data_IF_837260486007
#
_entry.id   IF_837260486007
#
_cell.length_a   1.000
_cell.length_b   1.000
_cell.length_c   1.000
_cell.angle_alpha   90.00
_cell.angle_beta   90.00
_cell.angle_gamma   90.00
#
_symmetry.space_group_name_H-M   'P 1'
#
loop_
_entity.id
_entity.type
_entity.pdbx_description
1 polymer ?
#
# COMPACT_ATOMS: atom_id res chain seq x y z
N UNK A 1 -8.23 23.18 10.80
CA UNK A 1 -9.29 22.23 10.91
C UNK A 1 -8.26 21.19 11.13
N UNK A 2 -8.62 19.77 11.84
CA UNK A 2 -7.41 19.04 12.06
C UNK A 2 -7.38 18.33 10.62
N UNK A 3 -6.08 17.83 9.86
CA UNK A 3 -5.86 16.87 9.20
C UNK A 3 -6.16 15.64 9.72
N UNK A 4 -7.15 14.65 9.78
CA UNK A 4 -7.20 13.16 10.30
C UNK A 4 -7.39 12.61 9.71
N UNK A 5 -7.29 12.11 8.82
CA UNK A 5 -7.88 11.20 8.01
C UNK A 5 -7.20 10.58 6.65
N UNK A 6 -6.61 9.01 6.75
CA UNK A 6 -5.57 8.64 5.70
C UNK A 6 -6.71 8.29 4.74
N UNK A 7 -6.62 9.01 3.43
CA UNK A 7 -7.34 8.35 2.11
C UNK A 7 -6.23 7.45 1.40
N UNK A 8 -6.64 6.26 0.98
CA UNK A 8 -6.04 5.31 -0.07
C UNK A 8 -6.98 5.43 -1.39
N UNK A 9 -6.05 5.44 -2.64
CA UNK A 9 -6.64 5.21 -3.83
C UNK A 9 -6.00 4.06 -4.36
N UNK A 10 -7.05 3.28 -4.92
CA UNK A 10 -6.76 2.15 -5.94
C UNK A 10 -7.62 0.50 -5.82
N UNK A 11 -7.12 -0.31 -6.04
CA UNK A 11 -7.79 -1.21 -5.84
C UNK A 11 -8.10 -1.95 -4.42
N UNK A 12 -9.33 -2.78 -4.42
CA UNK A 12 -9.64 -3.77 -3.49
C UNK A 12 -9.79 -4.79 -4.10
N UNK A 13 -9.52 -6.22 -3.84
CA UNK A 13 -10.34 -7.16 -4.29
C UNK A 13 -9.95 -8.55 -3.46
N UNK A 14 -10.53 -9.47 -4.01
CA UNK A 14 -10.39 -10.99 -3.19
C UNK A 14 -9.07 -11.86 -3.72
N UNK A 15 -8.61 -11.94 -3.00
CA UNK A 15 -7.35 -12.76 -2.57
C UNK A 15 -7.57 -14.01 -2.73
N UNK A 16 -7.57 -15.28 -3.40
CA UNK A 16 -8.22 -16.48 -3.57
C UNK A 16 -7.31 -17.86 -3.21
N UNK A 17 -7.39 -17.71 -2.19
CA UNK A 17 -6.12 -18.51 -1.20
C UNK A 17 -6.49 -19.83 -1.29
N UNK A 18 -5.43 -20.64 -1.93
CA UNK A 18 -5.38 -22.14 -2.39
C UNK A 18 -5.38 -22.93 -0.92
N UNK A 19 -6.21 -23.85 -0.73
CA UNK A 19 -6.40 -24.84 0.24
C UNK A 19 -5.32 -25.70 0.24
N UNK A 20 -4.80 -26.40 -0.95
CA UNK A 20 -3.12 -27.19 -1.12
C UNK A 20 -2.59 -26.67 -1.77
N UNK A 21 -1.10 -26.52 -1.27
CA UNK A 21 -0.01 -25.62 -1.78
C UNK A 21 0.93 -27.10 -2.23
N UNK A 22 2.07 -26.38 -3.28
CA UNK A 22 2.86 -27.13 -3.50
C UNK A 22 2.43 -28.06 -4.88
N UNK A 23 1.36 -27.80 -5.50
CA UNK A 23 0.45 -28.87 -6.58
C UNK A 23 0.76 -27.62 -7.63
N UNK A 24 0.12 -28.45 -9.06
CA UNK A 24 -0.29 -27.26 -9.87
C UNK A 24 -1.94 -26.94 -9.39
N UNK A 25 -2.42 -25.80 -9.92
CA UNK A 25 -3.55 -24.60 -10.29
C UNK A 25 -4.87 -25.96 -10.44
N UNK A 26 -4.25 -26.90 -11.09
CA UNK A 26 -5.40 -27.80 -11.70
C UNK A 26 -5.88 -28.91 -10.39
N UNK A 27 -4.92 -29.12 -9.77
CA UNK A 27 -4.92 -30.31 -8.65
C UNK A 27 -5.83 -29.36 -7.16
N UNK A 28 -5.93 -27.88 -6.76
CA UNK A 28 -6.30 -27.01 -6.00
C UNK A 28 -7.48 -27.55 -5.84
N UNK A 29 -8.40 -27.84 -4.83
CA UNK A 29 -9.78 -28.62 -4.94
C UNK A 29 -10.63 -27.67 -4.48
N UNK A 30 -10.14 -26.79 -3.80
CA UNK A 30 -10.91 -25.42 -2.97
C UNK A 30 -9.86 -24.16 -3.26
N UNK A 31 -10.80 -22.90 -2.91
CA UNK A 31 -10.02 -21.70 -2.87
C UNK A 31 -10.74 -20.65 -1.43
N UNK A 32 -10.17 -20.49 -0.87
CA UNK A 32 -11.01 -19.22 0.25
C UNK A 32 -10.59 -17.84 -0.18
N UNK A 33 -12.02 -17.39 -0.28
CA UNK A 33 -11.71 -15.75 -0.57
C UNK A 33 -11.49 -15.18 0.53
N UNK A 34 -10.41 -14.19 0.44
CA UNK A 34 -9.72 -13.27 1.51
C UNK A 34 -9.67 -11.84 1.13
N UNK A 35 -10.46 -10.61 1.72
CA UNK A 35 -10.41 -9.49 1.11
C UNK A 35 -8.67 -9.31 1.14
N UNK A 36 -8.22 -8.04 0.04
CA UNK A 36 -7.09 -7.82 -0.20
C UNK A 36 -6.61 -6.45 -0.68
N UNK A 37 -5.76 -6.19 -1.09
CA UNK A 37 -5.69 -5.11 -2.29
C UNK A 37 -4.61 -4.04 -1.28
N UNK A 38 -3.61 -3.20 -1.73
CA UNK A 38 -2.42 -2.92 -1.41
C UNK A 38 -2.83 -1.31 -0.67
N UNK A 39 -3.77 -0.93 -1.20
CA UNK A 39 -4.47 0.55 -0.93
C UNK A 39 -5.78 -0.10 0.12
N UNK A 40 -5.96 -0.89 0.57
CA UNK A 40 -6.95 -1.52 1.80
C UNK A 40 -6.41 -1.80 2.86
N UNK A 41 -5.23 -2.76 2.61
CA UNK A 41 -4.57 -3.05 3.32
C UNK A 41 -3.97 -1.41 4.18
N UNK A 42 -3.27 -1.26 4.14
CA UNK A 42 -2.65 0.62 4.41
C UNK A 42 -3.28 0.86 5.24
N UNK A 43 -4.77 1.58 4.53
CA UNK A 43 -6.38 1.71 5.60
C UNK A 43 -6.58 0.81 6.52
N UNK A 44 -6.26 -0.39 6.52
CA UNK A 44 -6.55 -1.68 7.40
C UNK A 44 -5.14 -1.55 8.80
N UNK A 45 -4.35 -1.50 7.92
CA UNK A 45 -2.89 -0.86 9.25
C UNK A 45 -3.45 0.42 9.94
N UNK A 46 -4.25 1.37 9.53
CA UNK A 46 -3.78 2.69 9.86
C UNK A 46 -5.06 2.77 10.89
N UNK A 47 -6.11 1.98 10.50
CA UNK A 47 -7.50 1.76 11.19
C UNK A 47 -7.12 1.22 12.25
N UNK A 48 -6.36 -0.13 12.48
CA UNK A 48 -6.39 -0.86 13.64
C UNK A 48 -5.24 -0.25 14.36
N UNK A 49 -4.51 0.96 14.29
CA UNK A 49 -3.91 1.80 15.11
C UNK A 49 -4.54 2.65 15.87
N UNK A 50 -6.25 3.01 15.42
CA UNK A 50 -7.01 4.01 15.92
C UNK A 50 -7.04 5.38 15.23
N UNK A 51 -6.58 5.21 14.05
CA UNK A 51 -6.46 6.26 13.17
C UNK A 51 -7.79 6.06 12.30
N UNK A 52 -8.24 7.54 11.82
CA UNK A 52 -9.22 7.23 10.92
C UNK A 52 -8.75 7.46 9.36
N UNK A 53 -9.15 5.91 8.31
CA UNK A 53 -9.06 5.95 7.37
C UNK A 53 -10.25 5.72 5.95
N UNK A 54 -9.95 6.23 4.77
CA UNK A 54 -10.88 5.79 3.79
C UNK A 54 -10.59 5.30 2.90
N UNK A 55 -11.23 4.40 2.00
CA UNK A 55 -10.97 3.96 0.62
C UNK A 55 -11.37 4.70 -0.40
N UNK A 56 -10.69 5.11 -1.50
CA UNK A 56 -10.89 5.57 -2.89
C UNK A 56 -11.29 4.49 -3.95
N UNK A 57 -12.52 3.97 -3.78
CA UNK A 57 -11.99 2.83 -5.02
C UNK A 57 -13.42 2.88 -5.28
N UNK A 58 -13.66 1.52 -6.69
CA UNK A 58 -14.66 1.12 -7.37
C UNK A 58 -14.63 -0.38 -7.14
N UNK A 59 -16.17 -1.29 -7.04
CA UNK A 59 -16.21 -1.85 -6.59
C UNK A 59 -17.45 -2.66 -7.40
N UNK A 60 -17.32 -3.92 -8.30
CA UNK A 60 -18.38 -4.78 -8.84
C UNK A 60 -19.75 -4.87 -7.99
N UNK A 61 -20.90 -4.23 -8.55
CA UNK A 61 -21.75 -4.54 -7.60
C UNK A 61 -22.52 -5.84 -8.06
N UNK A 62 -21.27 -7.12 -7.33
CA UNK A 62 -21.53 -8.28 -6.99
C UNK A 62 -20.88 -8.91 -5.55
N UNK A 63 -21.56 -10.24 -4.82
CA UNK A 63 -21.44 -10.51 -3.65
C UNK A 63 -20.01 -10.62 -3.27
N UNK A 64 -18.97 -10.01 -4.01
CA UNK A 64 -17.73 -9.70 -3.38
C UNK A 64 -17.39 -8.34 -3.68
N UNK A 65 -18.03 -7.64 -4.31
CA UNK A 65 -17.94 -5.90 -3.83
C UNK A 65 -18.37 -6.03 -2.71
N UNK A 66 -19.26 -6.40 -2.32
CA UNK A 66 -20.30 -6.07 -0.93
C UNK A 66 -19.31 -6.86 0.43
N UNK A 67 -18.81 -7.88 0.13
CA UNK A 67 -18.35 -8.48 1.11
C UNK A 67 -17.10 -7.88 1.45
N UNK A 68 -16.40 -7.15 0.56
CA UNK A 68 -14.84 -6.31 0.40
C UNK A 68 -15.60 -5.23 1.72
N UNK A 69 -16.61 -4.76 1.65
CA UNK A 69 -17.66 -3.12 2.17
C UNK A 69 -17.59 -3.71 3.16
N UNK A 70 -17.93 -4.86 3.55
CA UNK A 70 -18.36 -5.63 4.99
C UNK A 70 -17.36 -5.65 5.74
N UNK A 71 -16.70 -6.35 4.95
CA UNK A 71 -14.98 -6.71 6.15
C UNK A 71 -13.90 -5.32 6.37
N UNK A 72 -14.02 -4.33 5.10
CA UNK A 72 -13.23 -3.58 4.99
C UNK A 72 -14.25 -2.27 6.37
N UNK A 73 -15.60 -1.86 6.56
CA UNK A 73 -15.98 -1.45 7.37
C UNK A 73 -16.23 -2.43 9.39
N UNK A 74 -16.21 -3.53 8.80
CA UNK A 74 -15.58 -4.12 10.22
C UNK A 74 -14.27 -4.06 10.85
N UNK A 75 -13.81 -3.25 9.88
CA UNK A 75 -11.78 -3.08 10.40
C UNK A 75 -11.54 -1.52 10.53
N UNK A 76 -12.92 -0.80 10.67
CA UNK A 76 -13.05 0.72 10.69
C UNK A 76 -12.48 1.43 9.90
N UNK A 77 -12.53 0.91 8.70
CA UNK A 77 -12.50 1.82 7.52
C UNK A 77 -13.52 2.14 7.15
N UNK A 78 -13.70 3.50 6.17
CA UNK A 78 -14.70 4.16 5.99
C UNK A 78 -14.97 3.92 4.54
N UNK A 79 -15.74 3.42 4.44
CA UNK A 79 -16.27 2.78 2.90
C UNK A 79 -16.98 3.50 2.39
N UNK A 80 -17.48 4.60 2.98
CA UNK A 80 -19.07 5.57 2.01
C UNK A 80 -18.04 6.01 1.10
N UNK A 81 -16.91 5.73 0.51
CA UNK A 81 -16.31 6.59 -0.46
C UNK A 81 -16.00 5.50 -1.80
N UNK A 82 -16.34 3.77 -1.60
CA UNK A 82 -16.53 3.28 -2.25
C UNK A 82 -17.73 3.16 -3.35
N UNK A 83 -17.16 3.44 -4.86
CA UNK A 83 -18.24 3.10 -5.95
C UNK A 83 -18.94 1.73 -5.89
N UNK A 84 -19.93 1.51 -6.49
CA UNK A 84 -19.95 0.10 -6.84
C UNK A 84 -20.65 0.58 -8.36
N UNK A 85 -20.65 -0.42 -9.21
CA UNK A 85 -20.83 -0.38 -10.64
C UNK A 85 -21.21 -1.96 -11.23
N UNK A 86 -22.12 -2.02 -12.43
CA UNK A 86 -22.50 -3.17 -13.01
C UNK A 86 -22.04 -3.38 -13.86
N UNK A 87 -20.79 -2.73 -14.52
CA UNK A 87 -20.07 -2.78 -15.80
C UNK A 87 -19.30 -3.61 -16.15
N UNK A 88 -18.66 -4.04 -14.55
CA UNK A 88 -17.47 -4.50 -14.34
C UNK A 88 -17.49 -5.77 -12.90
N UNK A 89 -17.09 -6.80 -12.87
CA UNK A 89 -16.63 -7.43 -11.55
C UNK A 89 -15.81 -7.14 -10.79
N UNK A 90 -16.60 -7.34 -9.58
CA UNK A 90 -14.55 -7.48 -8.35
C UNK A 90 -13.68 -8.26 -8.59
N UNK A 91 -12.53 -6.97 -8.60
CA UNK A 91 -10.76 -8.01 -9.23
C UNK A 91 -10.89 -9.15 -8.01
N UNK A 92 -10.85 -10.36 -8.63
CA UNK A 92 -9.77 -11.29 -8.57
C UNK A 92 -8.66 -11.74 -8.64
N UNK A 93 -7.62 -12.39 -7.20
CA UNK A 93 -6.37 -12.69 -7.49
C UNK A 93 -6.79 -14.09 -7.01
N UNK A 94 -5.96 -14.89 -7.93
CA UNK A 94 -5.75 -16.52 -7.56
C UNK A 94 -4.13 -16.77 -7.43
N UNK A 95 -4.41 -17.11 -6.21
CA UNK A 95 -2.71 -17.04 -5.54
C UNK A 95 -2.55 -18.91 -5.85
N UNK A 96 -1.06 -18.96 -6.38
CA UNK A 96 -0.92 -20.27 -6.43
C UNK A 96 0.71 -20.05 -5.58
N UNK A 97 0.92 -21.49 -4.88
CA UNK A 97 2.39 -21.60 -4.04
C UNK A 97 2.53 -22.89 -4.43
N UNK A 98 4.24 -22.35 -5.32
CA UNK A 98 4.88 -23.52 -5.90
C UNK A 98 5.43 -24.58 -4.60
N UNK A 99 6.27 -25.65 -4.99
CA UNK A 99 6.48 -26.32 -4.39
C UNK A 99 8.21 -25.86 -3.57
N UNK A 100 8.54 -24.99 -4.20
CA UNK A 100 9.63 -24.46 -3.47
C UNK A 100 9.38 -22.91 -3.09
N UNK A 101 7.88 -22.66 -2.41
CA UNK A 101 6.98 -21.61 -1.65
C UNK A 101 7.39 -20.61 -2.55
N UNK A 102 7.64 -20.71 -3.88
CA UNK A 102 7.08 -19.34 -4.50
C UNK A 102 5.65 -18.77 -4.72
N UNK A 103 5.60 -17.86 -4.70
CA UNK A 103 3.93 -17.65 -4.90
C UNK A 103 3.85 -16.45 -6.25
N UNK A 104 3.11 -17.53 -7.30
CA UNK A 104 2.40 -16.87 -8.28
C UNK A 104 1.45 -15.97 -8.01
N UNK A 105 0.30 -15.18 -9.07
CA UNK A 105 -0.94 -14.12 -9.13
C UNK A 105 -1.74 -14.67 -10.23
N UNK A 106 -2.73 -15.19 -10.31
CA UNK A 106 -3.37 -15.22 -11.70
C UNK A 106 -4.51 -13.83 -11.19
N UNK A 107 -4.37 -12.74 -12.01
CA UNK A 107 -5.24 -11.94 -12.18
C UNK A 107 -6.41 -11.89 -12.96
N UNK A 108 -8.13 -11.85 -11.90
CA UNK A 108 -9.16 -11.58 -13.29
C UNK A 108 -9.18 -10.40 -12.96
N UNK A 109 -8.68 -9.54 -14.00
CA UNK A 109 -9.16 -8.03 -13.86
C UNK A 109 -8.85 -7.15 -15.33
N UNK A 110 -9.45 -7.56 -16.16
CA UNK A 110 -9.49 -7.42 -17.83
C UNK A 110 -10.81 -6.80 -18.35
N UNK A 111 -11.56 -5.52 -17.83
CA UNK A 111 -11.40 -4.76 -16.81
C UNK A 111 -12.03 -5.34 -15.41
N UNK A 112 -11.71 -5.07 -14.54
CA UNK A 112 -12.05 -4.98 -13.09
C UNK A 112 -13.18 -3.97 -12.73
N UNK A 113 -13.96 -3.65 -11.93
CA UNK A 113 -14.50 -2.73 -11.71
C UNK A 113 -14.05 -1.78 -10.67
N UNK A 114 -12.68 -1.31 -10.42
CA UNK A 114 -11.53 -0.75 -9.83
C UNK A 114 -11.06 -0.06 -10.94
N UNK A 115 -10.59 -0.68 -12.25
CA UNK A 115 -10.14 0.11 -12.97
C UNK A 115 -11.18 0.91 -13.88
N UNK A 116 -12.10 0.70 -13.95
CA UNK A 116 -13.20 2.07 -14.30
C UNK A 116 -13.65 3.27 -13.17
N UNK A 117 -12.89 3.13 -12.17
CA UNK A 117 -12.86 3.86 -11.02
C UNK A 117 -12.70 5.57 -11.87
N UNK A 118 -12.82 6.79 -12.49
CA UNK A 118 -12.71 7.55 -13.34
C UNK A 118 -12.33 8.76 -12.35
N UNK A 119 -11.84 9.69 -13.11
CA UNK A 119 -11.60 11.22 -12.52
C UNK A 119 -12.64 12.28 -12.11
N UNK A 120 -14.05 11.66 -12.34
CA UNK A 120 -15.41 12.77 -11.78
C UNK A 120 -16.03 11.83 -10.20
N UNK A 121 -15.28 10.40 -10.18
CA UNK A 121 -15.86 9.90 -9.04
C UNK A 121 -15.24 10.44 -8.06
N UNK A 122 -13.97 10.95 -8.47
CA UNK A 122 -13.13 11.40 -7.03
C UNK A 122 -13.80 12.95 -6.38
N UNK A 123 -14.01 12.68 -5.65
CA UNK A 123 -14.91 13.95 -4.55
C UNK A 123 -13.47 14.68 -4.16
N UNK A 124 -13.23 15.30 -4.55
CA UNK A 124 -12.13 16.62 -4.19
C UNK A 124 -12.00 17.59 -3.34
N UNK A 125 -12.64 17.25 -2.74
CA UNK A 125 -13.25 18.16 -1.33
C UNK A 125 -12.78 17.47 -0.09
N UNK A 126 -12.65 16.17 -0.30
CA UNK A 126 -11.99 15.40 1.10
C UNK A 126 -10.83 15.41 1.19
N UNK A 127 -9.71 16.23 0.63
CA UNK A 127 -8.79 16.36 0.82
C UNK A 127 -8.69 17.56 1.24
N UNK A 128 -9.15 18.47 1.88
CA UNK A 128 -9.66 19.38 2.72
C UNK A 128 -9.15 19.33 4.38
N UNK A 129 -9.66 18.16 4.56
CA UNK A 129 -9.24 17.22 5.86
C UNK A 129 -8.34 16.14 6.24
N UNK A 130 -7.86 15.68 4.83
CA UNK A 130 -7.08 14.27 4.72
C UNK A 130 -5.66 15.27 5.64
N UNK A 131 -4.94 13.59 6.14
CA UNK A 131 -3.49 13.67 6.86
C UNK A 131 -2.79 13.51 5.34
N UNK A 132 -2.96 11.87 5.15
CA UNK A 132 -2.33 11.32 3.82
C UNK A 132 -3.03 10.98 2.89
N UNK A 133 -2.38 11.16 1.59
CA UNK A 133 -2.98 10.14 0.35
C UNK A 133 -2.14 9.30 0.10
N UNK A 134 -2.43 7.76 0.53
CA UNK A 134 -1.42 6.69 -0.49
C UNK A 134 -2.38 5.90 -1.64
N UNK A 135 -1.04 5.87 -2.29
CA UNK A 135 -1.35 4.89 -3.22
C UNK A 135 -0.34 4.03 -3.97
N UNK A 136 -0.45 3.24 -4.86
CA UNK A 136 0.37 2.41 -5.19
C UNK A 136 0.20 2.00 -6.82
N UNK A 137 1.94 1.13 -7.31
CA UNK A 137 1.46 1.03 -9.09
C UNK A 137 0.84 0.17 -9.43
N UNK A 138 -0.40 -0.81 -8.59
CA UNK A 138 -0.82 -1.87 -8.99
C UNK A 138 -2.33 -1.42 -10.24
N UNK A 139 -2.47 -0.35 -9.43
CA UNK A 139 -3.54 0.31 -10.16
C UNK A 139 -3.62 1.77 -10.90
N UNK A 140 -2.18 1.68 -11.45
CA UNK A 140 -1.77 3.22 -12.56
C UNK A 140 -0.93 2.41 -13.84
N UNK A 141 -2.28 1.41 -13.96
CA UNK A 141 -2.21 0.76 -15.59
C UNK A 141 -2.87 1.58 -16.34
N UNK A 142 -3.01 1.83 -17.71
CA UNK A 142 -3.51 3.15 -18.95
C UNK A 142 -4.85 2.32 -18.39
N UNK A 143 -5.59 3.20 -18.00
CA UNK A 143 -7.19 3.15 -17.45
C UNK A 143 -7.63 4.53 -16.52
N UNK A 144 -8.76 4.75 -16.70
CA UNK A 144 -9.62 5.43 -16.18
C UNK A 144 -9.10 5.64 -14.46
N UNK A 145 -8.74 4.98 -13.90
CA UNK A 145 -8.26 4.84 -12.34
C UNK A 145 -6.81 5.68 -12.31
N UNK A 146 -6.01 5.28 -12.98
CA UNK A 146 -4.77 5.92 -13.72
C UNK A 146 -4.84 7.80 -13.46
N UNK A 147 -6.22 8.19 -14.22
CA UNK A 147 -6.35 9.86 -14.13
C UNK A 147 -6.81 9.88 -12.86
N UNK A 148 -7.81 8.86 -12.49
CA UNK A 148 -8.33 9.38 -10.84
C UNK A 148 -7.58 9.54 -10.16
N UNK A 149 -6.37 8.97 -10.01
CA UNK A 149 -5.19 8.48 -9.52
C UNK A 149 -4.45 10.47 -9.60
N UNK A 150 -4.03 10.78 -10.81
CA UNK A 150 -3.44 12.39 -11.08
C UNK A 150 -4.52 13.15 -10.92
N UNK A 151 -5.80 12.94 -10.59
CA UNK A 151 -7.18 14.07 -9.88
C UNK A 151 -6.75 14.08 -8.29
N UNK A 152 -6.74 12.77 -7.43
CA UNK A 152 -6.71 12.96 -6.32
C UNK A 152 -5.14 13.74 -5.51
N UNK A 153 -4.13 13.20 -6.56
CA UNK A 153 -3.08 13.23 -5.89
C UNK A 153 -2.80 15.68 -6.17
N UNK A 154 -3.52 15.75 -7.45
CA UNK A 154 -3.44 17.34 -7.45
C UNK A 154 -4.38 17.70 -6.24
N UNK A 155 -5.29 16.82 -5.86
CA UNK A 155 -6.08 17.74 -4.97
C UNK A 155 -5.48 18.03 -3.87
N UNK A 156 -4.97 16.68 -3.51
CA UNK A 156 -4.46 16.18 -2.21
C UNK A 156 -2.89 17.25 -2.02
N UNK A 157 -2.16 17.33 -3.26
CA UNK A 157 -1.23 18.54 -3.39
C UNK A 157 -1.52 19.75 -2.79
N UNK A 158 -2.89 20.69 -3.35
CA UNK A 158 -2.98 22.16 -3.11
C UNK A 158 -3.37 21.69 -1.98
N UNK A 159 -4.42 20.76 -1.59
CA UNK A 159 -4.79 20.97 0.18
C UNK A 159 -3.51 21.08 1.62
N UNK A 160 -2.44 20.51 0.90
CA UNK A 160 -1.32 20.59 1.43
C UNK A 160 -1.14 18.89 2.32
N UNK A 161 -1.61 17.94 1.93
CA UNK A 161 -1.78 16.78 2.20
C UNK A 161 -0.62 16.42 2.05
N UNK A 162 0.39 15.24 2.94
CA UNK A 162 1.19 14.03 2.29
C UNK A 162 0.68 13.54 1.66
N UNK A 163 1.73 13.05 0.47
CA UNK A 163 1.26 11.79 -0.78
C UNK A 163 2.39 11.30 -0.31
N UNK A 164 2.01 10.03 -0.29
CA UNK A 164 2.72 8.74 -0.13
C UNK A 164 2.43 7.58 -0.91
N UNK A 165 3.77 7.20 -1.47
CA UNK A 165 3.70 6.70 -2.23
C UNK A 165 4.60 4.82 -2.30
N UNK A 166 3.71 3.65 -2.53
CA UNK A 166 4.49 2.78 -2.61
C UNK A 166 4.73 1.80 -3.84
N UNK A 167 5.63 1.76 -4.77
CA UNK A 167 5.78 1.40 -6.27
C UNK A 167 4.80 -0.06 -5.62
N UNK A 168 4.91 -0.80 -4.71
CA UNK A 168 4.41 -2.50 -4.56
C UNK A 168 4.52 -3.28 -6.03
N UNK A 169 5.79 -3.50 -6.93
CA UNK A 169 5.61 -3.95 -8.24
C UNK A 169 4.86 -5.00 -8.19
N UNK A 170 3.89 -4.97 -8.97
CA UNK A 170 3.54 -6.57 -9.62
C UNK A 170 3.63 -6.76 -11.15
N UNK A 171 4.82 -6.97 -11.23
CA UNK A 171 4.93 -7.41 -13.24
C UNK A 171 3.81 -8.20 -13.55
N UNK A 172 3.25 -9.42 -13.22
CA UNK A 172 1.90 -10.34 -13.82
C UNK A 172 1.02 -8.95 -14.67
N UNK A 173 0.19 -7.97 -14.03
CA UNK A 173 -0.52 -7.12 -14.19
C UNK A 173 -0.48 -6.05 -15.28
N UNK A 174 1.30 -5.72 -15.92
CA UNK A 174 1.40 -4.91 -16.79
C UNK A 174 1.89 -5.63 -17.92
N UNK A 175 1.74 -4.82 -19.04
CA UNK A 175 2.31 -4.97 -20.43
C UNK A 175 3.71 -5.53 -20.71
N UNK A 176 4.15 -4.86 -19.68
CA UNK A 176 5.52 -5.08 -20.06
C UNK A 176 6.36 -4.62 -18.79
N UNK A 177 7.72 -4.71 -18.81
CA UNK A 177 8.47 -4.41 -17.29
C UNK A 177 8.84 -3.18 -17.58
N UNK A 178 9.02 -2.54 -18.81
CA UNK A 178 9.25 -1.13 -19.10
C UNK A 178 8.74 0.27 -18.75
N UNK A 179 6.95 -0.44 -19.31
CA UNK A 179 5.70 -0.14 -19.08
C UNK A 179 5.74 0.59 -17.48
N UNK A 180 5.80 -0.87 -16.32
CA UNK A 180 5.54 -0.66 -15.68
C UNK A 180 6.88 0.35 -14.90
N UNK A 181 8.37 0.43 -15.23
CA UNK A 181 9.15 1.56 -14.53
C UNK A 181 8.55 2.49 -15.13
N UNK A 182 8.44 2.74 -16.64
CA UNK A 182 7.76 4.17 -16.60
C UNK A 182 7.49 4.71 -16.23
N UNK A 183 6.18 4.12 -15.71
CA UNK A 183 5.42 4.65 -14.74
C UNK A 183 5.60 5.14 -13.41
N UNK A 184 5.74 4.03 -12.95
CA UNK A 184 6.87 4.16 -11.83
C UNK A 184 7.43 5.38 -11.64
N UNK A 185 7.97 5.65 -12.20
CA UNK A 185 9.37 6.55 -12.35
C UNK A 185 8.77 8.22 -12.82
N UNK A 186 7.23 7.86 -13.67
CA UNK A 186 6.68 9.17 -13.71
C UNK A 186 5.63 9.55 -12.97
N UNK A 187 5.55 8.58 -11.48
CA UNK A 187 4.69 8.96 -10.54
C UNK A 187 5.36 9.35 -9.15
N UNK A 188 6.59 8.52 -9.24
CA UNK A 188 7.20 8.94 -8.25
C UNK A 188 7.68 10.21 -7.82
N UNK A 189 8.00 11.36 -8.46
CA UNK A 189 8.20 12.68 -8.26
C UNK A 189 6.89 13.51 -8.15
N UNK A 190 5.92 12.67 -7.63
CA UNK A 190 4.49 13.28 -7.28
C UNK A 190 4.09 13.44 -5.80
N UNK A 191 5.21 12.63 -5.33
CA UNK A 191 4.76 11.72 -3.53
C UNK A 191 5.62 12.85 -2.62
N UNK A 192 5.78 12.88 -1.37
CA UNK A 192 6.24 13.31 -0.58
C UNK A 192 6.59 12.44 0.42
N UNK A 193 6.76 11.31 0.46
CA UNK A 193 6.95 10.02 1.01
C UNK A 193 6.94 8.67 0.28
N UNK A 194 8.23 8.18 -0.45
CA UNK A 194 7.97 6.83 -1.05
C UNK A 194 8.34 5.73 -0.38
N UNK A 195 8.07 4.62 -0.30
CA UNK A 195 8.63 3.70 0.59
C UNK A 195 8.59 2.40 -0.43
N UNK A 196 10.23 1.74 -1.04
CA UNK A 196 11.00 1.00 -1.42
C UNK A 196 11.43 -0.03 -0.78
N UNK A 197 11.19 -1.97 -1.18
CA UNK A 197 11.42 -2.14 -0.63
C UNK A 197 13.35 -2.88 -1.18
N UNK A 198 13.97 -3.53 -0.90
CA UNK A 198 15.22 -3.82 -1.62
C UNK A 198 15.20 -4.80 -2.85
N UNK A 199 13.64 -5.75 -2.74
CA UNK A 199 13.46 -6.58 -4.45
C UNK A 199 13.10 -5.15 -5.49
N UNK A 200 12.55 -4.06 -4.99
CA UNK A 200 12.05 -3.12 -5.85
C UNK A 200 13.53 -2.47 -6.65
N UNK A 201 14.45 -1.92 -5.48
CA UNK A 201 15.28 -0.91 -5.70
C UNK A 201 16.55 -1.51 -6.89
N UNK A 202 16.99 -1.99 -7.32
CA UNK A 202 17.51 -2.39 -8.07
C UNK A 202 16.74 -2.49 -10.04
N UNK A 203 15.23 -2.87 -10.13
CA UNK A 203 14.15 -2.48 -10.72
C UNK A 203 14.62 -1.18 -11.20
N UNK A 204 14.12 -0.41 -10.13
CA UNK A 204 13.49 1.15 -10.40
C UNK A 204 14.88 1.80 -10.97
N UNK A 205 16.33 1.89 -9.67
CA UNK A 205 16.91 2.81 -10.12
C UNK A 205 18.55 2.18 -10.82
N UNK A 206 18.60 1.08 -11.25
CA UNK A 206 18.97 0.17 -11.70
C UNK A 206 20.64 0.19 -10.71
N UNK A 207 20.35 0.04 -9.26
CA UNK A 207 21.29 -0.01 -8.23
C UNK A 207 21.35 -0.91 -7.11
N UNK A 208 21.16 -1.84 -6.46
CA UNK A 208 21.04 -2.52 -5.11
C UNK A 208 21.45 -1.94 -4.23
N UNK A 209 22.27 -0.92 -4.91
CA UNK A 209 22.83 0.16 -3.20
C UNK A 209 21.96 1.20 -2.86
N UNK A 210 21.46 1.70 -1.64
CA UNK A 210 20.53 2.50 -1.64
C UNK A 210 21.28 3.52 -1.48
N UNK A 211 22.75 3.94 -0.83
CA UNK A 211 22.70 5.18 -1.24
C UNK A 211 23.40 5.80 -2.39
N UNK A 212 23.37 4.89 -3.19
CA UNK A 212 23.87 5.22 -4.75
C UNK A 212 22.48 6.11 -5.72
N UNK A 213 21.73 5.00 -4.64
CA UNK A 213 20.23 5.06 -5.28
C UNK A 213 19.13 6.29 -4.95
N UNK A 214 19.90 6.96 -4.02
CA UNK A 214 18.87 7.54 -3.48
C UNK A 214 18.54 9.47 -3.76
N UNK A 215 20.05 9.67 -4.86
CA UNK A 215 19.63 10.81 -5.86
C UNK A 215 18.57 10.75 -6.53
N UNK A 216 18.53 9.47 -7.31
CA UNK A 216 17.62 9.05 -8.33
C UNK A 216 16.45 8.80 -7.23
N UNK A 217 15.82 8.57 -6.26
CA UNK A 217 14.46 8.87 -5.21
C UNK A 217 14.23 9.89 -4.97
N UNK A 218 15.12 11.01 -4.14
CA UNK A 218 14.92 12.53 -4.21
C UNK A 218 14.28 12.88 -5.20
N UNK A 219 13.42 13.17 -5.86
CA UNK A 219 13.04 13.88 -7.12
C UNK A 219 11.86 14.50 -6.86
N UNK A 220 11.70 15.45 -7.62
CA UNK A 220 10.08 16.66 -7.53
C UNK A 220 10.09 16.94 -5.68
N UNK A 221 9.14 16.10 -5.37
CA UNK A 221 8.24 16.28 -4.02
C UNK A 221 8.93 15.57 -3.00
N UNK A 222 9.92 14.34 -3.80
CA UNK A 222 10.05 13.51 -2.18
C UNK A 222 10.79 13.97 -1.01
N UNK A 223 10.52 13.86 -0.13
CA UNK A 223 11.58 14.28 1.07
C UNK A 223 11.66 13.68 2.29
N UNK A 224 11.02 12.30 2.00
CA UNK A 224 11.18 11.18 3.13
C UNK A 224 11.03 9.60 1.84
N UNK A 225 12.13 9.10 1.88
CA UNK A 225 12.36 7.46 1.67
C UNK A 225 12.22 6.69 2.34
N UNK A 226 11.65 5.64 2.75
CA UNK A 226 11.42 4.38 3.57
C UNK A 226 12.21 3.19 2.57
N UNK A 227 13.22 2.62 3.05
CA UNK A 227 14.03 1.45 2.06
C UNK A 227 13.85 0.56 3.60
N UNK A 228 12.91 -1.07 3.11
CA UNK A 228 12.39 -1.76 3.91
C UNK A 228 13.05 -3.24 3.27
N UNK A 229 13.87 -3.94 4.45
CA UNK A 229 15.24 -4.88 3.91
C UNK A 229 14.43 -6.07 4.37
N UNK A 230 12.96 -6.57 4.24
CA UNK A 230 12.54 -7.56 5.10
C UNK A 230 12.86 -7.73 6.08
N UNK A 231 13.54 -9.06 6.85
CA UNK A 231 13.99 -9.53 7.91
C UNK A 231 15.30 -8.73 8.40
N UNK A 232 15.97 -8.14 7.67
CA UNK A 232 16.90 -7.35 8.11
C UNK A 232 16.59 -6.07 8.68
N UNK A 233 15.50 -4.97 8.66
CA UNK A 233 14.73 -4.25 9.22
C UNK A 233 14.71 -3.30 7.87
N UNK A 234 14.57 -1.90 8.36
CA UNK A 234 14.25 -0.74 7.50
C UNK A 234 14.95 0.62 7.92
N UNK A 235 15.58 1.43 7.03
CA UNK A 235 16.04 2.63 6.80
C UNK A 235 14.68 3.37 6.05
N UNK A 236 15.27 4.97 7.21
CA UNK A 236 14.19 6.18 6.96
C UNK A 236 15.57 7.08 6.44
N UNK A 237 15.37 7.78 4.90
CA UNK A 237 15.99 8.93 4.85
C UNK A 237 15.24 10.27 4.14
N UNK A 238 16.03 11.03 4.84
CA UNK A 238 15.45 12.61 4.28
C UNK A 238 16.86 13.10 3.37
N UNK A 239 17.06 14.37 3.26
CA UNK A 239 18.10 14.84 2.92
C UNK A 239 19.53 15.08 3.57
N UNK A 240 19.39 15.02 4.82
CA UNK A 240 19.72 15.32 6.03
C UNK A 240 19.57 14.09 7.09
N UNK A 241 19.12 13.59 7.16
CA UNK A 241 19.00 12.70 8.38
C UNK A 241 18.79 11.20 7.77
N UNK A 242 19.55 10.37 8.17
CA UNK A 242 19.31 8.66 8.48
C UNK A 242 19.06 8.04 9.93
N UNK A 243 17.90 7.18 9.38
CA UNK A 243 17.74 6.28 10.48
C UNK A 243 17.65 4.77 9.97
N UNK A 244 17.68 3.86 11.03
CA UNK A 244 17.85 2.58 10.87
C UNK A 244 17.11 1.61 12.30
N UNK A 245 16.71 0.49 11.62
CA UNK A 245 15.73 0.08 12.67
C UNK A 245 15.86 -1.52 12.23
N UNK A 246 16.74 -2.49 13.09
CA UNK A 246 16.83 -3.70 12.52
C UNK A 246 15.64 -4.53 13.14
N UNK A 247 15.31 -5.53 12.01
CA UNK A 247 13.93 -6.12 12.77
C UNK A 247 14.64 -7.37 14.00
N UNK A 248 13.08 -7.78 14.47
CA UNK A 248 13.61 -8.68 15.53
C UNK A 248 13.53 -10.27 14.78
N UNK A 249 13.87 -10.93 14.86
CA UNK A 249 13.92 -12.19 14.35
C UNK A 249 12.73 -12.75 14.65
N UNK A 250 11.11 -13.04 13.76
CA UNK A 250 10.31 -14.05 14.06
C UNK A 250 10.21 -14.93 13.10
N UNK A 251 9.03 -16.15 13.55
CA UNK A 251 8.71 -17.27 12.79
C UNK A 251 7.38 -16.74 11.77
N UNK A 252 8.08 -16.22 10.45
CA UNK A 252 6.37 -15.88 9.67
C UNK A 252 6.22 -16.97 9.16
N UNK A 253 4.69 -17.04 9.37
CA UNK A 253 3.81 -17.80 8.63
C UNK A 253 3.14 -17.48 7.46
N UNK A 254 3.09 -16.32 7.06
CA UNK A 254 2.24 -15.45 6.54
C UNK A 254 2.89 -13.64 6.12
N UNK A 255 3.89 -13.40 4.89
CA UNK A 255 3.88 -11.90 4.55
C UNK A 255 3.29 -11.46 3.93
N UNK A 256 1.87 -11.66 3.91
CA UNK A 256 1.02 -11.06 2.87
C UNK A 256 0.37 -9.63 3.49
N UNK A 257 0.75 -8.41 3.13
CA UNK A 257 0.34 -7.40 3.64
C UNK A 257 1.72 -6.45 4.63
N UNK A 258 2.80 -7.50 5.16
CA UNK A 258 3.76 -7.00 5.41
C UNK A 258 4.22 -5.17 5.08
N UNK A 259 4.54 -5.23 3.51
CA UNK A 259 4.90 -3.75 3.26
C UNK A 259 3.83 -2.73 3.44
N UNK A 260 2.51 -2.99 3.22
CA UNK A 260 1.14 -2.12 3.48
C UNK A 260 1.23 -1.77 5.21
N UNK A 261 1.18 -2.79 5.73
CA UNK A 261 1.25 -2.70 7.43
C UNK A 261 2.40 -1.70 7.77
N UNK A 262 3.68 -2.24 6.97
CA UNK A 262 4.85 -1.08 7.27
C UNK A 262 4.57 0.23 7.16
N UNK A 263 3.92 0.44 5.86
CA UNK A 263 3.45 2.44 5.56
C UNK A 263 2.48 2.55 6.23
N UNK A 264 1.40 1.48 6.58
CA UNK A 264 0.15 2.49 6.84
C UNK A 264 0.59 2.82 8.79
N UNK A 265 1.48 1.69 9.30
CA UNK A 265 1.84 1.80 10.47
C UNK A 265 3.37 3.23 10.80
N UNK A 266 3.39 3.49 9.90
CA UNK A 266 4.72 4.33 9.86
C UNK A 266 3.87 5.78 9.42
N UNK A 267 3.06 6.12 8.75
CA UNK A 267 2.12 6.91 8.19
C UNK A 267 1.22 7.22 9.34
N UNK A 268 0.88 6.31 10.54
CA UNK A 268 0.00 7.06 11.81
C UNK A 268 0.93 7.34 12.55
N UNK A 269 2.24 6.53 12.84
CA UNK A 269 3.49 7.71 13.58
C UNK A 269 3.82 8.93 13.35
N UNK A 270 4.08 9.39 12.32
CA UNK A 270 3.88 10.67 11.75
C UNK A 270 2.33 11.45 12.05
N UNK A 271 1.32 11.17 11.79
CA UNK A 271 0.42 11.56 12.43
C UNK A 271 0.21 12.10 13.77
N UNK A 272 0.38 10.80 14.79
CA UNK A 272 0.45 10.79 15.87
C UNK A 272 1.39 12.03 16.58
N UNK A 273 2.34 12.26 15.90
CA UNK A 273 3.34 12.64 16.39
C UNK A 273 3.27 14.52 16.02
N UNK A 274 1.84 14.88 15.19
CA UNK A 274 2.17 16.15 14.37
C UNK A 274 2.70 16.58 13.17
N UNK A 275 3.25 15.51 12.66
CA UNK A 275 4.12 15.67 11.23
C UNK A 275 3.07 15.90 10.47
N UNK A 276 3.59 17.40 10.03
CA UNK A 276 2.66 17.83 8.55
C UNK A 276 3.79 17.22 7.67
N UNK A 277 3.51 17.97 6.05
CA UNK A 277 4.07 18.08 5.03
C UNK A 277 5.63 18.78 4.82
N UNK A 278 5.31 20.26 5.62
CA UNK A 278 6.44 20.51 5.87
C UNK A 278 7.43 20.68 6.91
N UNK A 279 7.05 19.64 7.60
CA UNK A 279 8.03 18.89 8.89
C UNK A 279 8.42 17.38 8.25
N UNK A 280 8.18 17.14 7.33
CA UNK A 280 9.07 16.25 6.63
C UNK A 280 10.92 16.03 6.35
N UNK A 281 11.17 17.31 6.07
CA UNK A 281 12.56 17.07 5.88
C UNK A 281 13.40 17.97 6.68
N UNK A 282 12.86 17.88 7.93
CA UNK A 282 13.10 18.24 9.21
C UNK A 282 13.22 17.38 10.45
N UNK A 283 12.79 16.34 10.36
CA UNK A 283 12.93 14.82 10.87
C UNK A 283 14.36 14.81 11.03
N UNK A 284 14.40 14.10 12.45
CA UNK A 284 15.81 13.79 13.25
C UNK A 284 16.23 12.23 12.88
N UNK A 285 17.13 11.70 13.17
CA UNK A 285 17.60 10.33 12.88
C UNK A 285 16.97 9.15 14.29
N UNK A 286 16.98 9.97 15.62
CA UNK A 286 16.37 9.39 16.43
C UNK A 286 14.16 9.10 16.23
N UNK A 287 14.24 10.48 15.92
CA UNK A 287 12.50 10.50 15.35
C UNK A 287 12.00 9.02 14.31
N UNK A 288 13.24 9.02 13.44
CA UNK A 288 12.98 7.95 12.14
C UNK A 288 13.56 6.84 13.03
N UNK A 289 14.38 6.55 14.11
CA UNK A 289 14.64 5.11 14.26
C UNK A 289 13.54 4.36 14.80
N UNK A 290 12.79 5.67 16.20
CA UNK A 290 11.59 5.11 16.68
C UNK A 290 10.77 4.58 16.11
N UNK A 291 10.32 5.81 14.99
CA UNK A 291 9.21 5.22 13.95
C UNK A 291 9.35 3.97 13.11
N UNK A 292 10.77 3.76 13.38
CA UNK A 292 10.93 2.05 12.03
C UNK A 292 10.95 0.98 13.27
N UNK A 293 11.55 0.96 14.20
CA UNK A 293 11.13 0.41 15.79
C UNK A 293 9.97 -0.44 15.49
N UNK A 294 8.98 0.67 16.09
CA UNK A 294 7.58 0.85 15.62
C UNK A 294 7.06 -0.58 14.43
N UNK A 295 7.64 0.45 13.37
CA UNK A 295 6.79 -0.19 12.46
C UNK A 295 7.26 -1.45 11.83
N UNK A 296 8.70 -2.37 12.36
CA UNK A 296 9.30 -3.13 12.25
C UNK A 296 8.05 -4.17 13.34
N UNK A 297 8.19 -3.87 14.86
CA UNK A 297 7.21 -4.42 15.71
C UNK A 297 5.73 -4.78 15.25
N UNK A 298 5.09 -3.48 14.61
CA UNK A 298 3.73 -3.86 13.69
C UNK A 298 3.82 -5.55 12.83
N UNK A 299 4.81 -5.24 12.20
CA UNK A 299 5.33 -5.94 10.66
C UNK A 299 5.64 -7.65 11.61
N UNK A 300 6.55 -7.28 12.35
CA UNK A 300 6.84 -8.84 13.58
C UNK A 300 5.88 -9.50 14.16
N UNK A 301 4.51 -8.37 14.50
CA UNK A 301 3.50 -9.75 14.82
C UNK A 301 2.65 -10.21 13.78
N UNK A 302 2.40 -9.10 13.01
CA UNK A 302 1.44 -9.39 11.63
C UNK A 302 2.10 -10.69 11.01
N UNK A 303 3.24 -10.81 10.82
CA UNK A 303 3.78 -11.73 9.72
C UNK A 303 3.67 -13.18 10.62
N UNK A 304 3.14 -13.23 11.87
CA UNK A 304 3.00 -14.36 12.48
C UNK A 304 1.97 -15.29 12.52
N UNK A 305 0.78 -14.49 11.50
CA UNK A 305 -0.31 -14.66 11.49
C UNK A 305 -0.65 -14.91 10.09
N UNK A 306 -2.25 -15.26 9.76
CA UNK A 306 -2.57 -15.60 8.16
C UNK A 306 -3.28 -14.13 7.86
N UNK A 307 -3.05 -13.91 6.78
CA UNK A 307 -3.65 -12.62 5.90
C UNK A 307 -3.06 -11.28 6.55
N UNK A 308 -3.99 -10.34 5.75
CA UNK A 308 -2.98 -8.86 5.78
C UNK A 308 -3.67 -8.20 6.90
N UNK A 309 -5.23 -7.32 6.67
CA UNK A 309 -5.64 -6.54 7.85
C UNK A 309 -6.03 -7.78 8.86
N UNK A 310 -6.76 -9.02 8.92
CA UNK A 310 -7.16 -9.64 10.17
C UNK A 310 -5.91 -9.97 10.41
N UNK A 311 -4.24 -9.90 10.46
CA UNK A 311 -3.15 -9.90 11.15
C UNK A 311 -2.83 -8.98 12.09
N UNK A 312 -2.93 -7.80 11.24
CA UNK A 312 -2.71 -6.20 12.23
C UNK A 312 -3.00 -6.32 13.76
N UNK A 313 -2.01 -5.67 14.11
CA UNK A 313 -1.70 -5.58 15.47
C UNK A 313 -2.86 -4.21 16.12
N UNK A 314 -3.43 -4.17 16.80
CA UNK A 314 -3.92 -3.33 17.61
C UNK A 314 -2.81 -2.42 18.66
N UNK A 315 -3.09 -1.32 18.84
CA UNK A 315 -1.92 -0.51 19.28
C UNK A 315 -1.75 -1.32 21.03
N UNK A 316 -2.53 -1.86 21.61
CA UNK A 316 -2.65 -2.96 23.03
C UNK A 316 -1.81 -3.94 22.77
N UNK A 317 -1.58 -4.34 21.63
CA UNK A 317 -0.53 -5.86 21.06
C UNK A 317 0.67 -5.17 20.84
N UNK A 318 1.05 -4.29 20.95
CA UNK A 318 2.38 -3.70 20.48
C UNK A 318 3.32 -3.57 21.51
#
# INVERSE_FOLDING_TARGET
MAHDTLYAIGEALIDMIPSKTGCSFAEVPSFSPRVGGAPANVCGAYARLGGDSALLTQLGDDPFGHKIIDELAACGIDTSHICLTDKANTALAFVSLEADGNRTFSFYRKPSADLLYAPEQVDTSLFANAYALHFCSVALVESPMREAHKTAIAAARSAGTIIDFDPNLRFPLWPDRDALRRTVLEFLPLADVVKISDEELEFLTGTSDIEAALPSLFVGHVQLVLYTCGNAGAHAYTRTAHGFSASKPVKAVDTTGAGDGFIGSFLWQLHKNGVDRAALPALQADQLNQWLDFSNRFCGYSVQRYGAIDSYPTIDQL
#
